data_IF_613491864089
#
_entry.id   IF_613491864089
#
_cell.length_a   1.000
_cell.length_b   1.000
_cell.length_c   1.000
_cell.angle_alpha   90.00
_cell.angle_beta   90.00
_cell.angle_gamma   90.00
#
_symmetry.space_group_name_H-M   'P 1'
#
loop_
_entity.id
_entity.type
_entity.pdbx_description
1 polymer ?
#
# COMPACT_ATOMS: atom_id res chain seq x y z
N UNK A 1 -26.15 -0.67 -2.76
CA UNK A 1 -27.02 -2.34 -2.40
C UNK A 1 -26.01 -3.29 -1.91
N UNK A 2 -27.28 -4.22 -1.86
CA UNK A 2 -26.04 -5.73 -1.14
C UNK A 2 -25.08 -5.92 -1.61
N UNK A 3 -24.54 -5.89 -2.91
CA UNK A 3 -23.24 -6.28 -3.81
C UNK A 3 -22.56 -5.28 -3.20
N UNK A 4 -22.83 -3.98 -2.82
CA UNK A 4 -21.69 -3.19 -2.89
C UNK A 4 -21.02 -3.64 -1.33
N UNK A 5 -21.73 -3.86 -0.32
CA UNK A 5 -20.88 -4.16 0.84
C UNK A 5 -20.50 -5.76 0.48
N UNK A 6 -20.60 -6.75 -0.13
CA UNK A 6 -19.67 -8.03 0.01
C UNK A 6 -18.69 -7.65 -0.83
N UNK A 7 -18.31 -6.57 -2.15
CA UNK A 7 -17.20 -5.83 -2.48
C UNK A 7 -16.34 -5.33 -1.67
N UNK A 8 -16.84 -4.39 -1.16
CA UNK A 8 -16.33 -3.67 0.22
C UNK A 8 -15.57 -4.56 1.03
N UNK A 9 -15.92 -6.03 2.02
CA UNK A 9 -15.55 -6.20 2.33
C UNK A 9 -14.74 -7.24 1.95
N UNK A 10 -14.28 -7.49 0.71
CA UNK A 10 -13.59 -8.18 -0.05
C UNK A 10 -12.39 -7.39 -0.20
N UNK A 11 -12.52 -6.08 -1.14
CA UNK A 11 -11.61 -5.20 -0.89
C UNK A 11 -10.74 -4.93 -0.17
N UNK A 12 -11.60 -4.19 0.94
CA UNK A 12 -11.11 -4.31 2.71
C UNK A 12 -9.89 -5.44 3.68
N UNK A 13 -10.51 -6.35 3.29
CA UNK A 13 -9.66 -7.80 3.56
C UNK A 13 -8.93 -7.93 2.69
N UNK A 14 -8.34 -8.41 1.08
CA UNK A 14 -7.77 -8.23 0.38
C UNK A 14 -6.72 -7.04 0.95
N UNK A 15 -7.02 -5.51 0.50
CA UNK A 15 -5.73 -4.40 1.27
C UNK A 15 -5.22 -5.13 2.65
N UNK A 16 -6.26 -4.96 3.49
CA UNK A 16 -4.95 -5.07 4.52
C UNK A 16 -4.17 -6.35 5.00
N UNK A 17 -4.50 -7.35 4.23
CA UNK A 17 -3.94 -8.48 3.88
C UNK A 17 -2.08 -8.38 3.03
N UNK A 18 -2.48 -7.21 2.34
CA UNK A 18 -2.07 -6.53 1.27
C UNK A 18 -0.67 -5.96 1.89
N UNK A 19 -1.23 -4.84 2.40
CA UNK A 19 -0.14 -3.95 3.50
C UNK A 19 0.33 -5.21 4.30
N UNK A 20 -0.29 -6.05 5.15
CA UNK A 20 0.86 -6.73 5.96
C UNK A 20 1.71 -7.38 5.24
N UNK A 21 1.46 -7.89 4.05
CA UNK A 21 2.17 -9.03 3.24
C UNK A 21 3.08 -7.78 2.79
N UNK A 22 3.22 -6.15 2.79
CA UNK A 22 4.67 -5.32 2.42
C UNK A 22 5.57 -5.50 3.88
N UNK A 23 4.85 -5.68 5.00
CA UNK A 23 5.78 -5.59 6.04
C UNK A 23 7.24 -6.50 6.00
N UNK A 24 8.19 -6.79 4.94
CA UNK A 24 8.85 -7.64 4.92
C UNK A 24 10.43 -7.31 4.87
N UNK A 25 10.29 -5.89 4.42
CA UNK A 25 11.54 -5.87 4.39
C UNK A 25 11.96 -4.54 5.37
N UNK A 26 12.74 -3.96 6.12
CA UNK A 26 13.02 -2.81 6.65
C UNK A 26 12.86 -1.47 6.29
N UNK A 27 11.33 -0.74 6.62
CA UNK A 27 11.01 0.79 6.29
C UNK A 27 10.30 0.87 4.49
N UNK A 28 9.99 -0.75 4.38
CA UNK A 28 8.92 -0.72 3.14
C UNK A 28 7.55 -0.66 3.60
N UNK A 29 7.16 -1.22 4.09
CA UNK A 29 5.40 -0.87 4.57
C UNK A 29 5.49 0.83 4.87
N UNK A 30 5.89 1.25 5.86
CA UNK A 30 5.81 2.40 6.44
C UNK A 30 5.95 3.52 5.37
N UNK A 31 6.94 3.55 4.20
CA UNK A 31 7.71 4.12 3.61
C UNK A 31 6.10 3.93 1.96
N UNK A 32 5.56 2.94 1.85
CA UNK A 32 4.96 2.82 0.83
C UNK A 32 3.40 3.76 1.40
N UNK A 33 3.09 3.42 2.82
CA UNK A 33 1.54 4.30 3.28
C UNK A 33 2.14 5.43 3.89
N UNK A 34 3.11 6.06 3.98
CA UNK A 34 3.58 7.14 4.08
C UNK A 34 2.99 8.17 2.53
N UNK A 35 3.81 7.95 1.56
CA UNK A 35 3.16 8.33 0.46
C UNK A 35 1.62 8.01 0.00
N UNK A 36 1.16 6.91 0.51
CA UNK A 36 -0.09 6.76 -0.04
C UNK A 36 -0.90 7.93 1.02
N UNK A 37 -0.91 7.99 2.31
CA UNK A 37 -1.28 8.78 3.21
C UNK A 37 -0.84 10.08 2.65
N UNK A 38 -0.13 10.38 2.09
CA UNK A 38 -0.07 11.98 1.37
C UNK A 38 -0.59 11.98 0.25
N UNK A 39 -0.76 11.12 -0.22
CA UNK A 39 -1.17 11.31 -1.94
C UNK A 39 -3.05 11.23 -1.79
N UNK A 40 -3.63 10.62 -0.59
CA UNK A 40 -5.45 10.88 -0.02
C UNK A 40 -5.37 12.31 0.23
N UNK A 41 -4.54 12.55 1.34
CA UNK A 41 -4.18 13.92 1.86
C UNK A 41 -4.28 15.31 1.16
N UNK A 42 -4.22 15.34 -0.32
CA UNK A 42 -4.03 16.21 -1.31
C UNK A 42 -5.45 15.82 -2.06
N UNK A 43 -5.60 14.40 -2.29
CA UNK A 43 -7.07 14.37 -3.09
C UNK A 43 -8.35 14.49 -1.71
N UNK A 44 -8.10 14.35 -0.64
CA UNK A 44 -8.95 14.91 0.23
C UNK A 44 -9.28 16.61 0.32
N UNK A 45 -8.33 17.10 0.43
CA UNK A 45 -7.90 18.41 0.70
C UNK A 45 -8.40 18.97 -0.99
N UNK A 46 -8.35 18.31 -1.76
CA UNK A 46 -8.83 19.00 -3.22
C UNK A 46 -10.51 18.79 -3.19
N UNK A 47 -11.32 18.11 -2.36
CA UNK A 47 -12.51 17.84 -1.89
C UNK A 47 -13.32 18.12 -1.20
N UNK A 48 -12.18 19.64 -0.44
CA UNK A 48 -12.82 20.18 0.49
C UNK A 48 -12.91 19.05 1.89
N UNK A 49 -12.65 18.03 2.06
CA UNK A 49 -12.93 17.17 3.15
C UNK A 49 -11.85 17.37 4.16
N UNK A 50 -11.88 18.04 4.96
CA UNK A 50 -10.85 18.86 5.53
C UNK A 50 -10.90 17.47 6.92
N UNK A 51 -11.36 16.67 7.52
CA UNK A 51 -11.49 15.76 8.37
C UNK A 51 -10.56 14.51 7.93
N UNK A 52 -10.51 13.84 7.01
CA UNK A 52 -9.77 13.24 6.16
C UNK A 52 -8.90 13.71 5.62
N UNK A 53 -8.19 15.25 5.26
CA UNK A 53 -7.33 15.57 5.32
C UNK A 53 -7.01 15.80 6.48
N UNK A 54 -6.76 15.88 7.63
CA UNK A 54 -6.29 15.92 8.44
C UNK A 54 -5.65 14.53 9.29
N UNK A 55 -6.92 13.27 9.15
CA UNK A 55 -6.56 12.18 9.28
C UNK A 55 -5.34 11.84 8.48
N UNK A 56 -5.46 11.79 6.79
CA UNK A 56 -4.63 11.40 6.34
C UNK A 56 -2.90 12.05 6.83
N UNK A 57 -2.96 13.64 6.72
CA UNK A 57 -1.96 13.96 6.99
C UNK A 57 -1.51 13.56 8.87
N UNK A 58 -2.00 13.35 9.57
CA UNK A 58 -1.36 12.72 10.72
C UNK A 58 -1.00 10.87 10.75
N UNK A 59 -1.74 10.52 9.91
CA UNK A 59 -1.19 9.33 9.04
C UNK A 59 -0.04 9.19 8.60
N UNK A 60 0.53 10.13 7.81
CA UNK A 60 1.92 10.23 7.07
C UNK A 60 2.48 11.07 7.96
N UNK A 61 2.37 11.56 9.25
CA UNK A 61 3.42 12.04 10.12
C UNK A 61 3.81 10.70 10.97
N UNK A 62 2.57 9.98 11.15
CA UNK A 62 3.01 8.88 12.48
C UNK A 62 4.01 7.86 11.37
N UNK A 63 3.63 7.61 10.06
CA UNK A 63 4.50 6.72 9.78
C UNK A 63 5.83 7.05 9.25
N UNK A 64 6.18 8.75 8.94
CA UNK A 64 7.48 9.25 9.25
C UNK A 64 8.36 9.14 10.33
N UNK A 65 7.86 9.42 11.57
CA UNK A 65 7.68 9.09 13.00
C UNK A 65 8.54 8.04 13.53
N UNK A 66 7.22 6.64 12.60
CA UNK A 66 8.10 4.89 12.83
C UNK A 66 9.16 4.90 11.95
N UNK A 67 9.05 5.52 10.98
CA UNK A 67 10.18 5.43 9.55
C UNK A 67 11.61 5.85 10.12
N UNK A 68 11.77 7.02 11.19
CA UNK A 68 13.12 7.04 11.87
C UNK A 68 14.10 5.66 12.74
N UNK A 69 12.81 4.69 13.18
CA UNK A 69 13.39 3.70 13.92
C UNK A 69 13.17 2.46 12.81
N UNK A 70 12.54 2.07 12.03
CA UNK A 70 12.56 0.99 11.10
C UNK A 70 12.66 1.32 9.80
N UNK A 71 13.75 2.30 9.44
CA UNK A 71 14.26 2.38 7.96
C UNK A 71 15.77 1.44 8.58
N UNK A 72 16.07 1.04 7.52
CA UNK A 72 17.08 0.08 7.04
C UNK A 72 18.59 0.85 7.62
N UNK A 73 19.38 0.45 8.54
CA UNK A 73 18.99 -1.31 9.43
C UNK A 73 17.96 -0.60 10.30
N UNK A 74 16.77 -1.77 10.44
CA UNK A 74 15.91 -1.42 11.25
C UNK A 74 16.22 -1.61 12.88
N UNK A 75 15.07 -1.15 13.72
CA UNK A 75 15.62 -0.82 15.47
C UNK A 75 14.44 -0.99 16.14
N UNK A 76 13.26 -1.05 15.23
CA UNK A 76 11.86 -1.23 15.64
C UNK A 76 11.53 -2.02 14.46
N UNK A 77 10.50 -2.97 14.78
CA UNK A 77 9.40 -3.89 13.89
C UNK A 77 8.16 -3.05 14.32
N UNK A 78 7.44 -3.30 12.95
CA UNK A 78 5.55 -3.27 12.87
C UNK A 78 5.51 -4.37 13.58
N UNK A 79 5.31 -5.40 13.20
CA UNK A 79 4.50 -6.40 13.31
C UNK A 79 2.72 -6.47 12.84
N UNK A 80 2.35 -7.76 12.92
CA UNK A 80 1.12 -7.78 12.65
C UNK A 80 0.13 -6.68 12.62
N UNK A 81 0.21 -6.37 14.05
CA UNK A 81 -0.46 -5.66 14.80
C UNK A 81 -0.62 -4.01 14.36
N UNK A 82 0.76 -3.83 14.02
CA UNK A 82 0.69 -2.56 13.02
C UNK A 82 0.42 -2.22 11.77
N UNK A 83 0.89 -3.46 11.02
CA UNK A 83 0.77 -3.35 9.24
C UNK A 83 -0.63 -3.51 9.34
N UNK A 84 -1.48 -4.64 9.98
CA UNK A 84 -2.83 -4.61 9.87
C UNK A 84 -3.79 -3.58 10.21
N UNK A 85 -3.35 -2.73 11.00
CA UNK A 85 -4.26 -1.19 12.07
C UNK A 85 -3.80 -0.29 10.26
N UNK A 86 -2.31 -0.22 9.86
CA UNK A 86 -2.33 0.34 8.66
C UNK A 86 -3.05 0.12 7.35
N UNK A 87 -3.05 -1.02 7.12
CA UNK A 87 -4.44 -1.83 5.77
C UNK A 87 -5.96 -1.32 6.38
N UNK A 88 -6.05 -1.37 6.97
CA UNK A 88 -7.29 -0.95 8.02
C UNK A 88 -7.57 0.56 7.70
N UNK A 89 -6.42 1.50 8.16
CA UNK A 89 -6.27 3.34 8.47
C UNK A 89 -6.02 3.59 6.67
N UNK A 90 -5.90 2.81 5.77
CA UNK A 90 -5.70 3.23 4.58
C UNK A 90 -6.94 2.78 3.18
N UNK A 91 -7.93 1.74 4.06
CA UNK A 91 -9.04 1.57 3.33
C UNK A 91 -9.96 2.73 4.50
N UNK A 92 -9.83 3.14 5.38
CA UNK A 92 -11.12 3.87 6.08
C UNK A 92 -10.54 5.12 5.73
N UNK A 93 -9.78 5.88 5.06
CA UNK A 93 -9.38 7.21 4.43
C UNK A 93 -10.36 7.10 3.17
N UNK A 94 -9.48 5.66 2.59
CA UNK A 94 -10.10 5.66 0.84
C UNK A 94 -11.88 5.75 1.04
N UNK A 95 -12.65 5.17 2.33
CA UNK A 95 -14.00 5.08 2.12
C UNK A 95 -14.65 6.09 2.99
N UNK A 96 -13.81 6.88 3.54
CA UNK A 96 -13.57 8.38 4.31
C UNK A 96 -14.12 9.37 2.80
N UNK A 97 -12.76 9.44 1.83
CA UNK A 97 -13.09 10.41 0.87
C UNK A 97 -14.21 9.83 0.03
N UNK A 98 -15.11 8.91 0.12
CA UNK A 98 -15.51 8.02 -1.28
C UNK A 98 -15.44 7.96 -2.16
N UNK A 99 -14.36 7.39 -2.18
CA UNK A 99 -13.66 6.88 -3.21
C UNK A 99 -13.29 5.69 -3.16
N UNK A 100 -13.28 4.86 -2.50
CA UNK A 100 -12.34 3.70 -2.56
C UNK A 100 -12.27 2.99 -4.08
N UNK A 101 -12.42 3.37 -4.91
CA UNK A 101 -11.91 2.79 -6.36
C UNK A 101 -9.93 3.73 -6.33
N UNK A 102 -10.05 4.14 -5.81
CA UNK A 102 -8.44 4.93 -5.59
C UNK A 102 -7.57 3.89 -4.96
N UNK A 103 -8.10 2.93 -3.90
CA UNK A 103 -7.29 2.38 -3.37
C UNK A 103 -6.42 1.08 -4.43
N UNK A 104 -6.87 1.05 -6.22
CA UNK A 104 -6.15 0.50 -7.09
C UNK A 104 -5.08 1.21 -7.82
N UNK A 105 -5.21 2.04 -7.70
CA UNK A 105 -4.38 3.02 -8.47
C UNK A 105 -2.98 3.26 -7.00
N UNK A 106 -3.17 3.76 -6.26
CA UNK A 106 -2.44 4.68 -5.33
C UNK A 106 -1.49 3.33 -4.57
N UNK A 107 -2.67 2.18 -4.34
CA UNK A 107 -2.08 1.14 -3.70
C UNK A 107 -1.58 -0.28 -4.30
N UNK A 108 -1.44 0.44 -5.89
CA UNK A 108 -0.52 -0.61 -6.55
C UNK A 108 0.30 -1.21 -6.03
N UNK A 109 1.56 -0.68 -5.29
CA UNK A 109 2.70 -1.57 -4.73
C UNK A 109 1.77 -2.76 -3.57
N UNK A 110 0.98 -1.92 -2.86
CA UNK A 110 0.68 -3.47 -1.86
C UNK A 110 -0.29 -4.69 -2.68
N UNK A 111 -0.66 -4.00 -3.90
CA UNK A 111 -1.92 -5.03 -5.14
C UNK A 111 -0.48 -6.05 -5.57
N UNK A 112 0.39 -5.56 -6.19
CA UNK A 112 1.44 -6.13 -6.45
C UNK A 112 2.14 -7.62 -6.08
N UNK A 113 2.45 -7.02 -4.24
CA UNK A 113 3.06 -7.93 -3.19
C UNK A 113 1.46 -9.14 -3.19
N UNK A 114 0.76 -8.55 -2.80
CA UNK A 114 -0.62 -9.82 -2.64
C UNK A 114 -0.43 -10.49 -4.11
N UNK A 115 -0.70 -9.90 -5.37
CA UNK A 115 -0.53 -10.56 -6.22
C UNK A 115 0.32 -11.55 -7.01
N UNK A 116 1.89 -11.42 -6.62
CA UNK A 116 2.63 -11.71 -6.45
C UNK A 116 2.69 -13.51 -5.78
N UNK A 117 1.98 -13.57 -4.85
CA UNK A 117 2.50 -14.60 -3.64
C UNK A 117 0.61 -15.50 -4.85
N UNK A 118 -0.60 -14.83 -5.03
CA UNK A 118 -0.85 -15.46 -5.41
C UNK A 118 -0.66 -15.81 -6.93
N UNK A 119 -0.03 -15.60 -7.62
CA UNK A 119 0.36 -16.29 -8.64
C UNK A 119 1.36 -17.04 -8.21
N UNK A 120 2.46 -16.87 -7.72
CA UNK A 120 3.33 -17.89 -7.36
C UNK A 120 2.84 -19.14 -6.39
N UNK A 121 1.19 -19.41 -5.36
CA UNK A 121 1.06 -20.46 -5.36
C UNK A 121 0.57 -21.41 -6.08
N UNK A 122 -0.82 -20.44 -7.28
CA UNK A 122 -1.37 -21.09 -8.03
C UNK A 122 -0.34 -21.42 -8.92
N UNK A 123 0.66 -20.96 -9.37
CA UNK A 123 1.49 -21.46 -10.62
C UNK A 123 2.05 -22.76 -9.93
N UNK A 124 2.88 -22.86 -8.78
CA UNK A 124 3.29 -23.75 -7.95
C UNK A 124 2.47 -24.91 -7.87
N UNK A 125 1.09 -24.85 -7.33
CA UNK A 125 0.44 -25.95 -7.49
C UNK A 125 0.04 -26.52 -9.03
N UNK A 126 -0.31 -25.80 -9.66
CA UNK A 126 -1.01 -26.09 -11.24
C UNK A 126 0.70 -26.56 -12.03
N UNK A 127 1.94 -26.56 -11.39
CA UNK A 127 3.09 -26.84 -12.52
C UNK A 127 3.77 -28.24 -11.24
N UNK A 128 3.06 -28.42 -10.14
CA UNK A 128 3.69 -28.97 -9.80
C UNK A 128 5.46 -29.15 -8.84
N UNK A 129 5.57 -28.15 -8.27
CA UNK A 129 6.35 -27.60 -7.72
C UNK A 129 7.37 -26.40 -8.74
N UNK A 130 7.13 -26.18 -9.86
CA UNK A 130 7.66 -24.87 -10.39
C UNK A 130 7.59 -23.54 -9.78
N UNK A 131 8.70 -22.46 -9.88
CA UNK A 131 8.30 -21.32 -9.50
C UNK A 131 7.89 -20.55 -10.41
N UNK A 132 7.13 -19.45 -10.05
CA UNK A 132 7.35 -18.46 -11.03
C UNK A 132 8.48 -17.62 -10.95
N UNK A 133 8.09 -16.88 -9.70
CA UNK A 133 9.64 -15.84 -9.10
C UNK A 133 10.45 -17.12 -8.05
N UNK A 134 11.37 -15.86 -8.20
CA UNK A 134 12.68 -16.47 -7.59
C UNK A 134 12.44 -16.84 -5.97
N UNK A 135 11.00 -15.80 -5.32
CA UNK A 135 10.53 -15.47 -4.02
C UNK A 135 9.37 -14.65 -4.26
N UNK A 136 8.31 -15.10 -3.26
CA UNK A 136 7.34 -14.12 -3.20
C UNK A 136 7.10 -13.78 -1.56
N UNK A 137 6.42 -12.71 -1.24
CA UNK A 137 6.24 -11.43 -2.03
C UNK A 137 7.01 -11.03 -3.14
N UNK A 138 6.72 -10.33 -3.91
CA UNK A 138 8.00 -9.62 -4.77
C UNK A 138 8.94 -8.84 -4.38
N UNK A 139 9.04 -8.24 -3.71
CA UNK A 139 10.07 -7.85 -2.92
C UNK A 139 11.39 -9.13 -2.35
N UNK A 140 10.57 -9.93 -1.52
CA UNK A 140 11.72 -11.13 -1.82
C UNK A 140 12.72 -11.39 -3.08
N UNK A 141 11.51 -11.51 -4.21
CA UNK A 141 12.17 -11.60 -5.14
C UNK A 141 13.17 -10.99 -5.90
N UNK A 142 13.29 -9.66 -5.32
CA UNK A 142 14.38 -8.56 -6.10
C UNK A 142 15.52 -8.74 -5.27
N UNK A 143 15.27 -8.77 -3.69
CA UNK A 143 16.62 -8.91 -2.95
C UNK A 143 17.30 -10.14 -3.47
N UNK A 144 16.66 -11.46 -4.02
CA UNK A 144 17.07 -12.62 -4.39
C UNK A 144 18.08 -12.22 -5.49
N UNK A 145 17.07 -11.15 -6.25
CA UNK A 145 18.04 -10.28 -7.77
C UNK A 145 19.46 -9.77 -7.42
N UNK A 146 19.62 -9.66 -5.92
CA UNK A 146 20.97 -8.57 -5.16
C UNK A 146 19.93 -7.53 -5.48
N UNK A 147 19.15 -6.87 -5.56
CA UNK A 147 18.59 -5.92 -4.71
C UNK A 147 18.91 -5.02 -3.31
N UNK A 148 19.68 -4.13 -2.77
CA UNK A 148 20.12 -3.90 -1.35
C UNK A 148 18.05 -3.55 -0.90
N UNK A 149 18.02 -3.59 0.58
CA UNK A 149 16.34 -3.08 0.90
C UNK A 149 16.29 -1.72 0.75
N UNK A 150 16.95 -0.92 1.28
CA UNK A 150 17.42 0.33 0.44
C UNK A 150 17.14 1.10 -0.67
N UNK A 151 17.44 0.13 -1.86
CA UNK A 151 16.79 -0.02 -3.73
C UNK A 151 15.73 -0.28 -3.37
N UNK A 152 14.99 -1.60 -2.71
CA UNK A 152 13.54 -1.62 -3.05
C UNK A 152 12.75 -0.92 -2.48
N UNK A 153 12.72 -0.01 -1.10
CA UNK A 153 12.52 0.94 -0.36
C UNK A 153 11.74 1.83 -1.82
N UNK A 154 13.31 2.62 -2.07
CA UNK A 154 13.34 3.13 -2.73
C UNK A 154 12.42 3.52 -3.86
N UNK A 155 12.99 1.89 -4.64
CA UNK A 155 11.89 1.93 -6.13
C UNK A 155 10.33 2.25 -5.50
N UNK A 156 9.89 0.96 -4.59
CA UNK A 156 8.22 0.71 -4.38
C UNK A 156 7.90 2.20 -3.71
N UNK A 157 8.12 2.78 -3.53
CA UNK A 157 8.10 4.36 -2.76
C UNK A 157 7.84 5.24 -3.85
N UNK A 158 8.95 5.31 -4.97
CA UNK A 158 8.75 6.38 -6.12
C UNK A 158 7.60 5.12 -6.82
N UNK A 159 7.18 4.35 -6.99
CA UNK A 159 6.23 3.90 -7.73
C UNK A 159 5.12 4.49 -7.13
N UNK A 160 4.63 4.05 -5.99
CA UNK A 160 3.41 4.57 -5.06
C UNK A 160 2.98 6.19 -5.10
N UNK A 161 4.24 7.29 -5.53
CA UNK A 161 4.81 8.40 -5.01
C UNK A 161 3.72 8.78 -6.68
N UNK A 162 4.35 8.50 -7.75
CA UNK A 162 3.68 8.29 -9.34
C UNK A 162 2.41 7.81 -9.65
N UNK A 163 2.15 6.99 -8.98
CA UNK A 163 0.78 6.84 -9.36
C UNK A 163 -0.26 7.12 -7.96
N UNK A 164 0.13 7.57 -6.98
CA UNK A 164 -0.66 8.94 -6.28
C UNK A 164 -0.87 10.35 -7.09
N UNK A 165 0.38 10.80 -7.39
CA UNK A 165 0.20 12.08 -8.75
C UNK A 165 -0.98 11.61 -9.88
N UNK A 166 -0.51 10.24 -10.49
CA UNK A 166 -1.86 10.38 -11.01
C UNK A 166 -3.07 9.97 -11.11
N UNK A 167 -3.48 9.46 -9.52
CA UNK A 167 -4.50 9.40 -9.13
C UNK A 167 -5.14 11.12 -8.55
N UNK A 168 -4.40 11.89 -8.21
CA UNK A 168 -4.41 13.05 -7.53
C UNK A 168 -4.91 13.99 -8.80
N UNK A 169 -4.21 13.85 -10.17
CA UNK A 169 -4.67 14.61 -11.31
C UNK A 169 -5.96 14.00 -12.12
N UNK A 170 -6.01 12.91 -11.84
CA UNK A 170 -7.60 12.08 -12.25
C UNK A 170 -8.45 12.71 -11.75
N UNK A 171 -8.64 12.77 -9.88
CA UNK A 171 -9.88 13.74 -9.37
C UNK A 171 -9.44 14.70 -9.76
N UNK A 172 -8.71 15.37 -9.91
CA UNK A 172 -8.46 16.88 -10.47
C UNK A 172 -9.47 17.01 -11.68
N UNK A 173 -9.09 16.34 -12.65
CA UNK A 173 -9.63 16.42 -13.96
C UNK A 173 -11.31 15.98 -14.27
N UNK A 174 -11.60 15.00 -13.49
CA UNK A 174 -12.67 14.19 -13.25
C UNK A 174 -13.93 14.51 -12.43
N UNK A 175 -13.34 15.47 -11.40
CA UNK A 175 -14.21 15.60 -10.50
C UNK A 175 -14.27 17.13 -9.43
N UNK A 176 -12.87 17.71 -10.13
CA UNK A 176 -13.03 18.93 -9.30
C UNK A 176 -12.89 20.56 -10.51
N UNK A 177 -12.65 20.13 -11.52
CA UNK A 177 -12.56 20.66 -13.07
C UNK A 177 -13.92 20.06 -13.92
#
# INVERSE_FOLDING_TARGET
>A
GFFYYIISAIVIVGIVNAVNLTDGVDGLDGSITFFVCISFMVIACMMSALGVTAWSAASAGACLGFLVWNFHPAKVFMGDTGSLFLGGLVCAIAFAVDMPILLLPIGIVYLCEMFSVILQVSYFKATHGKRLFKMSPIHHHFEMCGWSEVKIVSVFSIVTAIFGVISALIVYFGVVA
#
